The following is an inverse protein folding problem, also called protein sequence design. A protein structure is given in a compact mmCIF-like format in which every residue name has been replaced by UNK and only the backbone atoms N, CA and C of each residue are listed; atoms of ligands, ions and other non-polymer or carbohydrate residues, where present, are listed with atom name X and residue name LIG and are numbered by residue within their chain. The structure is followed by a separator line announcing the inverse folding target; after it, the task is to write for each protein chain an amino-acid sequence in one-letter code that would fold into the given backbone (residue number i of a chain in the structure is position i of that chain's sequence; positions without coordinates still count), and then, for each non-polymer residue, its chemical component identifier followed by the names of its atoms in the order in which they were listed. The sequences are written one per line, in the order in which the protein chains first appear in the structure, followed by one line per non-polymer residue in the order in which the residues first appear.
data_IF_091499203354
#
_entry.id   IF_091499203354
#
_cell.length_a   1.000
_cell.length_b   1.000
_cell.length_c   1.000
_cell.angle_alpha   90.00
_cell.angle_beta   90.00
_cell.angle_gamma   90.00
#
_symmetry.space_group_name_H-M   'P 1'
#
loop_
_entity.id
_entity.type
_entity.pdbx_description
1 polymer ?
#
# COMPACT_ATOMS: atom_id res chain seq x y z
N UNK A 1 -6.85 22.05 -7.67
CA UNK A 1 -7.42 20.65 -6.54
C UNK A 1 -6.33 20.33 -5.81
N UNK A 2 -6.79 20.46 -4.51
CA UNK A 2 -5.86 19.69 -3.33
C UNK A 2 -5.49 18.75 -3.96
N UNK A 3 -4.41 17.31 -4.04
CA UNK A 3 -4.32 16.58 -4.23
C UNK A 3 -3.95 15.61 -2.99
N UNK A 4 -5.31 14.31 -2.67
CA UNK A 4 -5.16 13.63 -1.51
C UNK A 4 -4.74 12.33 -1.58
N UNK A 5 -3.79 12.42 -0.63
CA UNK A 5 -3.54 10.53 -0.66
C UNK A 5 -3.68 10.32 0.76
N UNK A 6 -4.06 8.49 0.64
CA UNK A 6 -4.63 8.27 1.95
C UNK A 6 -3.88 6.54 1.59
N UNK A 7 -2.67 6.56 3.10
CA UNK A 7 -1.67 5.60 3.54
C UNK A 7 -2.65 4.63 4.97
N UNK A 8 -2.67 3.57 3.85
CA UNK A 8 -3.76 2.67 4.75
C UNK A 8 -2.33 1.33 5.04
N UNK A 9 -3.00 0.90 6.43
CA UNK A 9 -1.82 -0.15 6.69
C UNK A 9 -0.93 -0.51 6.90
N UNK A 10 0.04 0.26 7.22
CA UNK A 10 1.50 0.15 6.91
C UNK A 10 2.78 -0.49 8.12
N UNK A 11 3.68 -0.83 8.17
CA UNK A 11 4.78 -0.97 9.13
C UNK A 11 4.98 0.29 9.31
N UNK A 12 6.36 0.47 10.44
CA UNK A 12 6.71 1.69 10.78
C UNK A 12 6.96 2.49 10.07
N UNK A 13 7.55 2.07 9.12
CA UNK A 13 8.25 3.11 7.85
C UNK A 13 7.05 3.68 6.80
N UNK A 14 5.75 3.54 7.07
CA UNK A 14 4.91 4.06 6.71
C UNK A 14 5.06 5.68 7.24
N UNK A 15 5.31 5.78 8.23
CA UNK A 15 5.53 7.38 9.50
C UNK A 15 6.50 7.72 8.39
N UNK A 16 7.54 7.04 7.81
CA UNK A 16 9.03 7.70 7.24
C UNK A 16 8.51 8.66 5.74
N UNK A 17 7.21 7.38 4.92
CA UNK A 17 6.89 8.07 4.14
C UNK A 17 6.00 8.70 3.80
N UNK A 18 5.07 8.35 4.83
CA UNK A 18 4.09 10.48 5.30
C UNK A 18 5.00 11.65 5.33
N UNK A 19 6.27 11.40 5.95
CA UNK A 19 6.82 12.70 6.14
C UNK A 19 7.83 13.04 5.18
N UNK A 20 8.22 12.15 4.24
CA UNK A 20 8.62 11.80 3.28
C UNK A 20 7.94 12.85 2.25
N UNK A 21 6.65 12.56 1.80
CA UNK A 21 5.56 13.27 1.19
C UNK A 21 5.48 14.53 1.75
N UNK A 22 5.55 14.97 2.81
CA UNK A 22 5.07 16.14 3.73
C UNK A 22 6.40 17.01 3.24
N UNK A 23 7.36 16.72 3.30
CA UNK A 23 8.60 17.26 2.84
C UNK A 23 9.07 17.97 1.56
N UNK A 24 8.33 16.45 0.39
CA UNK A 24 8.38 16.93 -1.08
C UNK A 24 7.60 17.70 -1.30
N UNK A 25 6.35 18.05 -0.21
CA UNK A 25 5.18 18.62 -0.55
C UNK A 25 5.57 20.15 -0.22
N UNK A 26 5.89 20.62 0.80
CA UNK A 26 6.94 21.89 1.09
C UNK A 26 7.93 22.52 0.30
N UNK A 27 8.70 21.34 -0.08
CA UNK A 27 9.86 22.08 -1.05
C UNK A 27 9.45 22.34 -2.28
N UNK A 28 8.52 21.20 -2.97
CA UNK A 28 8.18 21.85 -4.24
C UNK A 28 6.54 22.49 -4.08
N UNK A 29 6.20 23.51 -3.14
CA UNK A 29 4.92 24.08 -2.67
C UNK A 29 4.06 23.35 -3.62
N UNK A 30 3.53 22.00 -3.27
CA UNK A 30 2.78 21.26 -3.55
C UNK A 30 1.69 21.22 -2.81
N UNK A 31 0.06 21.56 -2.89
CA UNK A 31 -0.88 21.32 -1.92
C UNK A 31 -1.55 19.73 -2.04
N UNK A 32 -0.54 19.09 -1.31
CA UNK A 32 -0.93 17.76 -0.82
C UNK A 32 -1.51 17.49 0.74
N UNK A 33 -2.77 17.07 0.85
CA UNK A 33 -3.78 16.52 1.86
C UNK A 33 -3.57 15.15 2.47
N UNK A 34 -2.79 14.89 3.39
CA UNK A 34 -2.13 13.21 4.07
C UNK A 34 -3.37 12.58 4.89
N UNK A 35 -3.96 11.53 4.10
CA UNK A 35 -4.55 10.82 5.04
C UNK A 35 -3.47 9.53 5.53
N UNK A 36 -4.12 9.15 7.05
CA UNK A 36 -3.47 7.54 7.39
C UNK A 36 -4.58 7.09 8.25
N UNK A 37 -4.39 5.79 8.04
CA UNK A 37 -5.41 4.99 9.11
C UNK A 37 -4.62 4.16 9.00
N UNK A 38 -4.89 2.99 10.43
CA UNK A 38 -4.31 1.58 10.70
C UNK A 38 -5.31 1.03 11.29
N UNK A 39 -5.89 -0.42 11.52
CA UNK A 39 -6.81 -1.12 12.54
C UNK A 39 -6.18 -0.90 14.08
N UNK A 40 -5.04 -0.77 14.33
CA UNK A 40 -4.27 -0.55 15.88
C UNK A 40 -4.03 1.34 16.11
N UNK A 41 -3.94 1.23 17.15
CA UNK A 41 -4.14 2.83 17.49
C UNK A 41 -2.30 2.84 17.37
N UNK A 42 -2.01 3.04 16.16
CA UNK A 42 -0.17 3.54 16.03
C UNK A 42 -0.16 4.73 16.36
N UNK A 43 0.06 5.96 16.90
CA UNK A 43 0.35 7.07 17.05
C UNK A 43 1.38 7.58 16.05
N UNK A 44 2.43 6.94 16.20
CA UNK A 44 3.62 7.05 15.41
C UNK A 44 2.99 7.74 14.01
N UNK A 45 2.13 6.84 13.31
CA UNK A 45 1.74 6.56 12.39
C UNK A 45 0.79 8.07 11.67
N UNK A 46 -0.05 7.44 12.97
CA UNK A 46 -1.58 8.54 12.84
C UNK A 46 -1.46 9.94 13.21
N UNK A 47 -0.53 10.53 13.94
CA UNK A 47 0.13 11.59 14.22
C UNK A 47 1.00 12.32 13.17
N UNK A 48 1.16 12.04 12.02
CA UNK A 48 1.79 12.72 11.72
C UNK A 48 1.42 13.29 10.00
N UNK A 49 -0.29 12.58 10.12
CA UNK A 49 -1.08 12.89 8.64
C UNK A 49 -1.96 13.83 9.00
N UNK A 50 -2.32 14.51 8.05
CA UNK A 50 -3.39 15.75 8.51
C UNK A 50 -4.58 15.49 8.54
N UNK A 51 -5.04 14.09 8.61
CA UNK A 51 -6.11 13.04 8.97
C UNK A 51 -5.72 11.67 9.62
N UNK A 52 -6.90 11.50 10.58
CA UNK A 52 -5.91 9.95 10.89
C UNK A 52 -7.59 9.44 11.30
N UNK A 53 -7.42 8.07 10.79
CA UNK A 53 -8.57 7.17 11.27
C UNK A 53 -8.22 5.80 11.25
N UNK A 54 -9.23 4.96 12.00
CA UNK A 54 -8.88 3.79 12.51
C UNK A 54 -9.99 2.86 11.43
N UNK A 55 -9.33 2.03 11.07
CA UNK A 55 -9.62 1.16 9.73
C UNK A 55 -10.49 -0.22 10.63
N UNK A 56 -11.38 -0.47 10.17
CA UNK A 56 -12.37 -2.04 10.67
C UNK A 56 -11.43 -3.31 11.15
N UNK A 57 -11.53 -3.88 12.31
CA UNK A 57 -10.77 -5.43 11.98
C UNK A 57 -11.14 -6.62 10.97
N UNK A 58 -12.94 -6.19 10.86
CA UNK A 58 -13.03 -6.91 10.20
C UNK A 58 -12.69 -7.13 8.70
N UNK A 59 -12.34 -7.68 7.39
CA UNK A 59 -12.00 -7.66 6.60
C UNK A 59 -13.17 -7.46 5.34
N UNK A 60 -14.18 -8.05 5.66
CA UNK A 60 -15.79 -8.22 4.93
C UNK A 60 -15.91 -6.23 4.76
N UNK A 61 -15.78 -5.72 6.14
CA UNK A 61 -15.83 -4.45 6.20
C UNK A 61 -14.48 -3.29 5.02
N UNK A 62 -13.75 -3.88 4.91
CA UNK A 62 -12.60 -3.24 4.47
C UNK A 62 -13.05 -2.29 3.10
N UNK A 63 -13.60 -3.16 2.49
CA UNK A 63 -14.32 -2.56 0.72
C UNK A 63 -15.55 -1.32 1.04
N UNK A 64 -16.06 -1.67 1.83
CA UNK A 64 -17.37 -0.33 2.30
C UNK A 64 -16.92 0.66 3.01
N UNK A 65 -16.09 0.46 3.76
CA UNK A 65 -14.79 1.23 4.45
C UNK A 65 -14.54 2.49 3.49
N UNK A 66 -13.56 1.32 2.82
CA UNK A 66 -12.65 2.30 1.60
C UNK A 66 -13.36 3.39 1.04
N UNK A 67 -14.77 3.26 0.12
CA UNK A 67 -15.64 3.36 -0.46
C UNK A 67 -15.95 4.81 0.61
N UNK A 68 -16.63 4.64 1.55
CA UNK A 68 -17.07 5.76 2.51
C UNK A 68 -16.29 6.74 2.25
N UNK A 69 -14.78 6.11 2.48
CA UNK A 69 -14.28 7.93 2.45
C UNK A 69 -13.52 8.28 1.53
N UNK A 70 -13.19 7.66 0.44
CA UNK A 70 -13.04 7.47 -0.88
C UNK A 70 -14.45 8.90 -1.12
N UNK A 71 -15.45 8.61 -0.74
CA UNK A 71 -16.23 9.41 -1.62
C UNK A 71 -16.42 10.76 -0.88
N UNK A 72 -16.48 10.24 0.49
CA UNK A 72 -16.51 11.35 1.92
C UNK A 72 -15.55 12.61 1.44
N UNK A 73 -14.18 12.33 1.07
CA UNK A 73 -13.04 13.05 1.35
C UNK A 73 -12.52 12.99 -0.44
N UNK A 74 -13.14 12.74 -0.96
CA UNK A 74 -12.60 12.79 -2.73
C UNK A 74 -10.94 12.41 -2.87
N UNK A 75 -10.82 11.04 -2.41
CA UNK A 75 -8.93 10.70 -2.09
C UNK A 75 -9.04 10.44 -3.39
N UNK A 76 -7.45 11.15 -3.79
CA UNK A 76 -7.29 10.72 -5.55
C UNK A 76 -5.94 9.33 -5.36
N UNK A 77 -5.55 9.09 -4.74
CA UNK A 77 -4.16 8.35 -4.22
C UNK A 77 -4.49 7.26 -3.02
N UNK A 78 -4.29 5.56 -2.85
CA UNK A 78 -4.00 4.70 -1.68
C UNK A 78 -2.99 4.34 -2.11
N UNK A 79 -1.95 4.52 -0.84
CA UNK A 79 -1.35 3.41 -0.85
C UNK A 79 -1.03 2.26 0.42
N UNK A 80 -0.74 1.25 0.16
CA UNK A 80 -0.87 0.43 1.21
C UNK A 80 0.01 -0.55 1.53
N UNK A 81 0.53 -0.62 2.47
CA UNK A 81 1.39 -1.35 3.27
C UNK A 81 1.23 -2.54 3.97
N UNK A 82 0.27 -3.08 3.88
CA UNK A 82 -0.23 -4.99 4.41
C UNK A 82 -1.18 -4.91 3.51
N UNK A 83 -1.50 -6.26 3.57
CA UNK A 83 -2.72 -6.81 2.88
C UNK A 83 -2.81 -6.76 1.64
N UNK A 84 -1.47 -6.66 0.20
CA UNK A 84 -1.47 -5.78 -0.66
C UNK A 84 -2.17 -6.94 -1.54
N UNK A 85 -1.76 -8.51 -1.37
CA UNK A 85 -2.49 -9.88 -2.43
C UNK A 85 -4.16 -8.84 -2.02
N UNK A 86 -4.59 -8.89 -1.14
CA UNK A 86 -6.12 -8.27 -0.79
C UNK A 86 -6.56 -7.38 -1.81
N UNK A 87 -5.48 -6.27 -1.50
CA UNK A 87 -6.06 -4.86 -2.02
C UNK A 87 -5.96 -5.30 -3.58
N UNK A 88 -4.75 -5.67 -4.22
CA UNK A 88 -4.20 -6.41 -5.66
C UNK A 88 -6.12 -6.70 -6.09
N UNK A 89 -6.61 -8.22 -5.49
CA UNK A 89 -7.62 -8.53 -6.38
C UNK A 89 -9.01 -7.91 -6.08
N UNK A 90 -8.95 -6.28 -5.25
CA UNK A 90 -10.08 -5.39 -5.23
C UNK A 90 -9.76 -4.67 -6.45
N UNK A 91 -8.30 -4.36 -6.82
CA UNK A 91 -8.37 -3.33 -7.39
C UNK A 91 -9.12 -2.12 -8.33
N UNK A 92 -10.07 -3.27 -9.18
CA UNK A 92 -11.12 -2.80 -9.39
C UNK A 92 -12.05 -2.45 -9.26
N UNK A 93 -12.30 -2.82 -8.34
CA UNK A 93 -13.75 -2.51 -7.05
C UNK A 93 -13.49 -0.54 -6.36
N UNK A 94 -11.87 -0.62 -5.99
CA UNK A 94 -11.55 0.22 -5.25
C UNK A 94 -11.21 1.56 -6.18
N UNK A 95 -10.78 1.02 -7.64
CA UNK A 95 -10.51 2.67 -8.32
C UNK A 95 -12.03 2.69 -9.03
N UNK A 96 -13.01 2.11 -8.82
CA UNK A 96 -14.67 2.34 -9.40
C UNK A 96 -14.64 3.85 -9.45
N UNK A 97 -14.26 4.77 -7.98
CA UNK A 97 -14.39 5.81 -7.79
C UNK A 97 -13.09 7.17 -8.62
N UNK A 98 -12.42 6.49 -9.11
CA UNK A 98 -11.00 7.31 -9.37
C UNK A 98 -10.19 7.48 -9.11
N UNK A 99 -9.61 6.57 -8.02
CA UNK A 99 -8.74 6.70 -6.97
C UNK A 99 -7.63 5.65 -7.99
N UNK A 100 -6.47 6.29 -8.11
CA UNK A 100 -5.18 5.60 -7.92
C UNK A 100 -4.49 4.49 -6.56
N UNK A 101 -4.57 3.45 -7.37
CA UNK A 101 -4.23 1.98 -5.67
C UNK A 101 -2.79 1.87 -5.93
N UNK A 102 -2.09 1.75 -5.10
CA UNK A 102 -0.35 1.31 -4.83
C UNK A 102 -0.27 0.37 -4.52
N UNK A 103 0.05 -1.31 -4.33
CA UNK A 103 0.26 -2.05 -3.73
C UNK A 103 1.23 -2.90 -2.86
N UNK A 104 2.18 -1.93 -4.52
CA UNK A 104 3.80 -2.50 -4.18
C UNK A 104 3.73 -3.59 -5.60
N UNK A 105 2.50 -3.72 -6.38
CA UNK A 105 3.03 -4.65 -7.46
C UNK A 105 1.57 -4.47 -8.54
N UNK A 106 2.08 -4.83 -9.30
CA UNK A 106 0.46 -4.83 -10.49
C UNK A 106 0.10 -6.14 -10.94
N UNK A 107 -0.25 -7.18 -10.20
CA UNK A 107 -0.84 -8.38 -10.12
C UNK A 107 -0.53 -9.31 -8.72
N UNK A 108 -1.70 -10.13 -8.28
CA UNK A 108 -1.63 -10.99 -7.26
C UNK A 108 -0.56 -12.09 -7.58
N UNK A 109 -0.47 -12.40 -8.79
CA UNK A 109 0.90 -13.32 -9.10
C UNK A 109 2.46 -13.02 -8.92
N UNK A 110 2.30 -12.12 -9.23
CA UNK A 110 3.68 -11.20 -8.40
C UNK A 110 3.75 -11.46 -6.90
N UNK A 111 2.84 -11.31 -6.17
CA UNK A 111 3.44 -11.24 -4.83
C UNK A 111 3.35 -12.87 -4.52
N UNK A 112 2.63 -13.52 -5.31
CA UNK A 112 3.33 -15.51 -4.97
C UNK A 112 4.72 -15.44 -5.55
N UNK A 113 4.78 -15.08 -6.84
CA UNK A 113 6.18 -15.28 -7.24
C UNK A 113 7.36 -14.72 -6.30
N UNK A 114 7.44 -13.71 -6.01
CA UNK A 114 8.30 -12.79 -5.21
C UNK A 114 8.67 -13.89 -3.78
N UNK A 115 7.31 -13.95 -3.00
CA UNK A 115 7.26 -14.65 -1.79
C UNK A 115 8.34 -15.99 -1.49
N UNK A 116 7.91 -16.82 -3.14
CA UNK A 116 9.27 -18.16 -2.94
C UNK A 116 10.66 -17.87 -3.67
N UNK A 117 11.40 -17.85 -2.72
CA UNK A 117 12.46 -17.04 -2.92
C UNK A 117 13.18 -17.49 -4.34
N UNK A 118 13.15 -19.27 -4.17
CA UNK A 118 13.70 -19.72 -4.94
C UNK A 118 13.30 -19.61 -6.34
N UNK A 119 11.87 -19.88 -6.89
CA UNK A 119 11.20 -19.31 -7.98
C UNK A 119 11.67 -18.01 -8.60
N UNK A 120 11.66 -17.19 -7.63
CA UNK A 120 12.09 -15.82 -8.16
C UNK A 120 13.48 -15.43 -8.46
N UNK A 121 14.17 -16.05 -7.95
CA UNK A 121 15.43 -16.19 -8.25
C UNK A 121 15.86 -17.07 -9.88
N UNK A 122 15.19 -17.86 -9.74
CA UNK A 122 15.09 -18.90 -11.47
C UNK A 122 14.37 -18.00 -12.43
N UNK A 123 13.02 -16.96 -11.97
CA UNK A 123 12.59 -16.65 -12.92
C UNK A 123 13.55 -14.60 -13.08
N UNK A 124 14.20 -14.16 -12.07
CA UNK A 124 14.97 -13.55 -12.62
C UNK A 124 16.61 -13.92 -13.19
N UNK A 125 17.02 -14.79 -13.16
CA UNK A 125 17.79 -15.48 -14.05
C UNK A 125 17.43 -15.89 -15.30
N UNK A 126 16.28 -16.31 -15.58
CA UNK A 126 15.66 -16.90 -17.24
C UNK A 126 15.64 -15.47 -17.65
N UNK A 127 14.94 -14.32 -16.88
CA UNK A 127 15.57 -12.59 -17.38
C UNK A 127 16.98 -12.50 -18.05
N UNK A 128 17.50 -12.96 -17.46
CA UNK A 128 18.62 -11.88 -17.64
C UNK A 128 19.65 -11.63 -16.90
N UNK A 129 19.49 -11.46 -15.00
CA UNK A 129 19.67 -11.00 -14.12
C UNK A 129 20.69 -11.74 -13.39
N UNK A 130 21.37 -10.99 -12.75
CA UNK A 130 22.33 -11.89 -11.72
C UNK A 130 21.72 -12.30 -10.41
N UNK A 131 21.91 -13.59 -10.22
CA UNK A 131 20.88 -14.19 -8.83
C UNK A 131 22.10 -14.45 -8.07
N UNK A 132 22.30 -14.94 -6.73
CA UNK A 132 22.84 -15.57 -5.78
C UNK A 132 22.40 -17.59 -5.78
N UNK A 133 23.17 -18.03 -6.48
CA UNK A 133 22.50 -19.74 -6.30
C UNK A 133 21.62 -19.86 -5.32
N UNK A 134 20.58 -20.67 -5.46
CA UNK A 134 19.82 -20.92 -4.40
C UNK A 134 19.51 -22.84 -4.20
N UNK A 135 19.33 -23.05 -3.23
CA UNK A 135 18.67 -24.86 -3.15
C UNK A 135 17.23 -24.72 -2.50
N UNK A 136 16.40 -25.36 -3.57
CA UNK A 136 15.10 -25.70 -2.32
C UNK A 136 15.15 -27.48 -1.34
N UNK A 137 14.97 -26.44 -0.33
CA UNK A 137 14.77 -27.41 0.74
C UNK A 137 13.83 -28.03 1.02
N UNK A 138 13.38 -29.54 0.54
CA UNK A 138 12.11 -29.82 0.51
C UNK A 138 12.65 -30.94 2.18
N UNK A 139 11.74 -31.09 3.39
CA UNK A 139 11.42 -31.73 4.33
C UNK A 139 10.99 -33.21 3.47
N UNK A 140 11.90 -34.03 3.82
CA UNK A 140 12.02 -35.80 3.53
C UNK A 140 10.65 -36.46 4.45
#
# INVERSE_FOLDING_TARGET
MKKKIWFMEGLSSQRDIILGVKSFAEKENQDIEIFSSHRNERKEILSVSDFSMIEPNNEEERLSFIHSITDAHGINAIHTGRNCKWFESHRENIQRSGVHLTTGSTGTHWFELADEKVTFSEFMEKNGLPVVPSVRVKNV
#
